data_IF_415455117962
#
_entry.id   IF_415455117962
#
_cell.length_a   1.000
_cell.length_b   1.000
_cell.length_c   1.000
_cell.angle_alpha   90.00
_cell.angle_beta   90.00
_cell.angle_gamma   90.00
#
_symmetry.space_group_name_H-M   'P 1'
#
loop_
_entity.id
_entity.type
_entity.pdbx_description
1 polymer ?
#
# COMPACT_ATOMS: atom_id res chain seq x y z
N UNK A 1 -59.22 -8.23 16.39
CA UNK A 1 -58.61 -8.48 14.85
C UNK A 1 -58.28 -6.88 14.98
N UNK A 2 -56.99 -6.66 15.04
CA UNK A 2 -55.39 -6.75 14.24
C UNK A 2 -55.85 -5.35 13.27
N UNK A 3 -54.99 -4.61 12.82
CA UNK A 3 -53.64 -4.71 12.94
C UNK A 3 -53.21 -3.19 12.09
N UNK A 4 -51.91 -2.66 12.82
CA UNK A 4 -50.52 -1.96 12.35
C UNK A 4 -50.96 -0.23 11.57
N UNK A 5 -50.39 0.94 12.04
CA UNK A 5 -49.95 1.44 10.86
C UNK A 5 -48.91 1.69 9.98
N UNK A 6 -49.53 1.42 8.97
CA UNK A 6 -48.28 1.54 7.86
C UNK A 6 -47.75 3.10 7.49
N UNK A 7 -46.77 3.05 8.29
CA UNK A 7 -45.43 4.29 8.08
C UNK A 7 -44.79 3.84 6.55
N UNK A 8 -44.58 4.76 5.93
CA UNK A 8 -43.83 4.89 4.01
C UNK A 8 -43.89 6.58 4.12
N UNK A 9 -43.51 7.43 4.98
CA UNK A 9 -42.59 8.83 4.55
C UNK A 9 -41.42 8.96 4.20
N UNK A 10 -40.78 7.58 3.75
CA UNK A 10 -39.14 7.50 3.91
C UNK A 10 -38.65 8.05 2.24
N UNK A 11 -39.24 9.08 1.97
CA UNK A 11 -38.50 9.86 0.85
C UNK A 11 -37.91 11.15 1.36
N UNK A 12 -36.34 11.40 1.58
CA UNK A 12 -35.54 12.23 2.13
C UNK A 12 -35.01 12.67 0.83
N UNK A 13 -35.82 13.57 0.20
CA UNK A 13 -34.70 14.71 -0.98
C UNK A 13 -33.88 14.89 -0.76
N UNK A 14 -32.84 14.23 -1.13
CA UNK A 14 -30.92 15.09 -1.00
C UNK A 14 -31.20 16.40 -1.56
N UNK A 15 -30.78 17.08 -0.50
CA UNK A 15 -31.07 18.51 -0.05
C UNK A 15 -29.37 18.80 -0.68
N UNK A 16 -28.80 19.60 -1.85
CA UNK A 16 -27.53 19.78 -2.30
C UNK A 16 -27.25 21.06 -1.62
N UNK A 17 -26.91 20.76 -0.58
CA UNK A 17 -26.25 22.19 0.32
C UNK A 17 -25.39 23.63 -0.53
N UNK A 18 -25.84 24.19 -0.46
CA UNK A 18 -24.77 25.66 -1.44
C UNK A 18 -24.10 25.76 -0.74
N UNK A 19 -22.70 26.29 -1.30
CA UNK A 19 -21.48 26.24 -0.71
C UNK A 19 -21.80 27.80 -0.07
N UNK A 20 -21.81 27.90 1.39
CA UNK A 20 -21.85 29.13 2.24
C UNK A 20 -20.66 29.57 2.70
N UNK A 21 -20.00 30.28 1.99
CA UNK A 21 -19.02 30.90 2.82
C UNK A 21 -17.36 30.00 3.29
N UNK A 22 -16.20 30.65 2.95
CA UNK A 22 -14.91 29.88 2.97
C UNK A 22 -14.52 29.88 4.26
N UNK A 23 -13.83 28.90 4.83
CA UNK A 23 -13.13 28.75 6.04
C UNK A 23 -11.88 29.36 6.26
N UNK A 24 -11.31 29.93 7.27
CA UNK A 24 -9.81 30.47 6.87
C UNK A 24 -9.12 29.21 7.51
N UNK A 25 -7.54 29.21 7.04
CA UNK A 25 -6.52 28.90 7.48
C UNK A 25 -6.67 27.58 8.53
N UNK A 26 -6.58 26.64 7.80
CA UNK A 26 -6.68 25.22 8.82
C UNK A 26 -6.78 23.97 8.31
N UNK A 27 -6.20 23.11 7.30
CA UNK A 27 -6.75 22.05 5.83
C UNK A 27 -6.59 21.28 6.54
N UNK A 28 -7.54 20.96 7.07
CA UNK A 28 -8.14 19.36 7.32
C UNK A 28 -7.44 18.88 6.23
N UNK A 29 -6.98 17.37 6.79
CA UNK A 29 -6.66 16.66 5.32
C UNK A 29 -7.84 16.10 5.17
N UNK A 30 -7.42 16.31 3.28
CA UNK A 30 -8.90 15.59 3.12
C UNK A 30 -8.90 14.24 2.48
N UNK A 31 -9.62 13.50 3.51
CA UNK A 31 -9.39 11.68 2.92
C UNK A 31 -9.31 11.37 1.62
N UNK A 32 -8.25 11.11 1.36
CA UNK A 32 -8.13 11.21 -0.33
C UNK A 32 -8.96 9.87 -0.78
N UNK A 33 -9.51 10.35 -2.06
CA UNK A 33 -10.96 9.60 -2.76
C UNK A 33 -10.10 8.18 -3.32
N UNK A 34 -11.01 7.13 -3.39
CA UNK A 34 -11.17 6.09 -3.88
C UNK A 34 -10.26 6.32 -5.37
N UNK A 35 -11.00 7.34 -6.05
CA UNK A 35 -10.72 7.42 -7.59
C UNK A 35 -8.80 8.05 -7.08
N UNK A 36 -8.02 9.00 -6.70
CA UNK A 36 -6.79 9.75 -6.33
C UNK A 36 -6.27 8.50 -5.52
N UNK A 37 -6.82 7.83 -5.06
CA UNK A 37 -5.51 6.52 -4.52
C UNK A 37 -5.42 5.49 -6.05
N UNK A 38 -6.33 5.38 -6.62
CA UNK A 38 -6.12 4.48 -7.88
C UNK A 38 -5.13 4.49 -9.04
N UNK A 39 -5.39 6.30 -8.57
CA UNK A 39 -4.45 7.49 -9.55
C UNK A 39 -2.71 6.65 -9.30
N UNK A 40 -3.05 7.25 -7.91
CA UNK A 40 -1.34 7.26 -7.61
C UNK A 40 -0.58 5.62 -7.64
N UNK A 41 -1.62 4.74 -7.34
CA UNK A 41 -1.32 3.40 -7.66
C UNK A 41 -0.77 3.04 -8.97
N UNK A 42 -1.70 3.84 -9.98
CA UNK A 42 -1.16 3.73 -11.16
C UNK A 42 -0.15 4.52 -11.76
N UNK A 43 0.41 5.48 -10.77
CA UNK A 43 1.85 6.35 -11.42
C UNK A 43 2.51 5.39 -10.52
N UNK A 44 2.64 4.99 -9.23
CA UNK A 44 4.07 3.93 -9.11
C UNK A 44 3.96 2.69 -9.92
N UNK A 45 2.94 2.01 -10.64
CA UNK A 45 3.25 1.30 -11.84
C UNK A 45 3.42 2.15 -12.93
N UNK A 46 3.13 2.45 -13.46
CA UNK A 46 3.96 3.05 -14.59
C UNK A 46 5.47 3.40 -14.55
N UNK A 47 5.35 4.59 -13.54
CA UNK A 47 7.09 4.31 -13.08
C UNK A 47 8.18 3.46 -13.32
N UNK A 48 7.38 2.63 -12.44
CA UNK A 48 8.40 1.02 -12.16
C UNK A 48 8.38 0.22 -13.95
N UNK A 49 7.25 0.29 -14.09
CA UNK A 49 7.42 -0.56 -15.26
C UNK A 49 7.94 -0.12 -17.01
N UNK A 50 7.66 1.27 -16.65
CA UNK A 50 8.63 2.12 -17.48
C UNK A 50 9.98 2.20 -17.82
N UNK A 51 10.37 2.56 -16.52
CA UNK A 51 12.23 2.41 -15.87
C UNK A 51 12.72 1.26 -15.29
N UNK A 52 12.14 0.59 -15.05
CA UNK A 52 12.30 -1.09 -14.25
C UNK A 52 12.74 -0.98 -12.75
N UNK A 53 13.11 0.27 -12.36
CA UNK A 53 13.20 0.95 -10.88
C UNK A 53 12.83 2.10 -10.73
N UNK A 54 12.52 2.54 -9.74
CA UNK A 54 11.80 3.36 -8.73
C UNK A 54 12.43 3.76 -7.75
N UNK A 55 13.30 5.26 -7.28
CA UNK A 55 14.00 5.44 -6.59
C UNK A 55 12.86 6.00 -5.61
N UNK A 56 12.66 6.25 -4.34
CA UNK A 56 11.68 6.18 -3.37
C UNK A 56 12.30 7.24 -2.11
N UNK A 57 12.24 8.54 -1.76
CA UNK A 57 13.11 9.07 -1.14
C UNK A 57 12.38 8.31 0.28
N UNK A 58 13.02 8.96 1.59
CA UNK A 58 12.49 8.70 3.10
C UNK A 58 11.90 9.30 3.02
N UNK A 59 11.71 10.69 3.17
CA UNK A 59 10.32 11.62 3.69
C UNK A 59 9.08 11.24 2.57
N UNK A 60 9.11 10.37 1.71
CA UNK A 60 7.83 9.98 0.67
C UNK A 60 7.17 8.84 1.38
N UNK A 61 6.34 9.28 2.39
CA UNK A 61 5.81 7.80 2.83
C UNK A 61 4.67 7.80 2.37
N UNK A 62 4.36 8.62 1.21
CA UNK A 62 2.89 8.63 0.63
C UNK A 62 3.03 7.11 -0.61
N UNK A 63 4.15 7.44 -1.50
CA UNK A 63 4.84 6.73 -2.34
C UNK A 63 4.92 5.08 -1.29
N UNK A 64 5.88 5.52 -0.31
CA UNK A 64 6.05 3.83 0.37
C UNK A 64 5.02 3.56 0.66
N UNK A 65 4.30 3.97 1.34
CA UNK A 65 2.96 3.19 1.68
C UNK A 65 2.21 2.67 0.22
N UNK A 66 2.02 3.07 -1.09
CA UNK A 66 1.76 2.54 -2.15
C UNK A 66 2.45 1.33 -2.52
N UNK A 67 3.37 1.75 -2.51
CA UNK A 67 4.79 0.59 -2.92
C UNK A 67 4.46 -1.03 -1.89
N UNK A 68 4.48 -0.55 -0.42
CA UNK A 68 4.34 -1.40 0.06
C UNK A 68 3.16 -2.45 0.15
N UNK A 69 2.28 -1.96 -0.11
CA UNK A 69 0.79 -2.33 -0.87
C UNK A 69 1.49 -3.21 -2.03
N UNK A 70 1.45 -2.92 -3.18
CA UNK A 70 2.09 -3.14 -4.08
C UNK A 70 2.86 -4.25 -3.87
N UNK A 71 3.84 -4.26 -3.15
CA UNK A 71 4.68 -5.41 -3.23
C UNK A 71 3.80 -6.55 -2.31
N UNK A 72 2.67 -5.98 -1.63
CA UNK A 72 1.97 -7.23 -0.87
C UNK A 72 1.36 -7.77 -2.01
N UNK A 73 0.31 -7.36 -2.83
CA UNK A 73 -0.31 -7.82 -3.89
C UNK A 73 0.79 -8.80 -4.58
N UNK A 74 1.89 -8.55 -4.95
CA UNK A 74 2.98 -9.36 -5.72
C UNK A 74 4.03 -8.22 -7.19
N UNK A 75 3.63 -7.41 -7.20
CA UNK A 75 3.54 -6.51 -8.37
C UNK A 75 5.22 -6.11 -8.41
N UNK A 76 5.72 -5.85 -7.04
CA UNK A 76 6.90 -4.86 -6.87
C UNK A 76 7.45 -5.72 -5.81
N UNK A 77 9.08 -5.55 -6.10
CA UNK A 77 9.76 -5.68 -5.08
C UNK A 77 10.63 -4.30 -4.47
N UNK A 78 10.49 -4.76 -3.15
CA UNK A 78 11.58 -3.12 -2.58
C UNK A 78 12.50 -3.20 -1.77
N UNK A 79 13.79 -3.07 -1.79
CA UNK A 79 15.19 -3.08 -1.43
C UNK A 79 14.69 -1.42 -0.69
N UNK A 80 15.46 -1.73 1.08
CA UNK A 80 16.07 -0.23 1.59
C UNK A 80 17.45 -0.41 1.12
N UNK A 81 18.28 0.64 0.88
CA UNK A 81 19.12 1.47 0.61
C UNK A 81 19.76 1.82 2.18
N UNK A 82 20.86 1.33 2.49
CA UNK A 82 21.22 1.52 3.75
C UNK A 82 22.42 2.66 3.79
N UNK A 83 22.76 3.22 4.55
CA UNK A 83 23.63 4.52 4.86
C UNK A 83 25.10 4.22 4.27
N UNK A 84 25.14 3.34 4.18
CA UNK A 84 26.67 2.87 3.19
C UNK A 84 26.42 2.36 1.59
N UNK A 85 25.23 2.89 1.19
CA UNK A 85 24.67 2.59 -0.06
C UNK A 85 24.41 0.54 -0.56
N UNK A 86 24.00 0.00 0.39
CA UNK A 86 24.14 -1.27 0.22
C UNK A 86 22.33 -1.52 0.13
N UNK A 87 22.18 -2.15 -0.52
CA UNK A 87 20.61 -2.88 -0.77
C UNK A 87 19.95 -4.03 -0.12
N UNK A 88 18.66 -3.85 0.91
CA UNK A 88 18.07 -5.07 1.65
C UNK A 88 17.24 -5.26 1.41
N UNK A 89 16.62 -6.44 0.87
CA UNK A 89 15.56 -6.37 -0.24
C UNK A 89 14.71 -6.67 1.48
N UNK A 90 13.50 -5.97 1.64
CA UNK A 90 12.35 -6.00 2.69
C UNK A 90 11.55 -6.86 2.10
N UNK A 91 11.07 -7.65 3.11
CA UNK A 91 9.34 -8.50 3.02
C UNK A 91 8.37 -7.83 3.18
N UNK A 92 7.24 -7.84 2.82
CA UNK A 92 6.25 -7.06 2.83
C UNK A 92 6.11 -6.96 4.00
N UNK A 93 6.05 -7.98 4.91
CA UNK A 93 5.39 -7.29 7.09
C UNK A 93 7.03 -6.10 6.96
N UNK A 94 8.17 -6.14 6.56
CA UNK A 94 9.25 -5.25 6.91
C UNK A 94 8.97 -4.20 6.18
N UNK A 95 8.28 -3.86 4.66
CA UNK A 95 8.26 -2.81 4.08
C UNK A 95 7.03 -2.00 4.66
N UNK A 96 6.17 -2.61 4.94
CA UNK A 96 4.74 -1.86 6.35
C UNK A 96 5.16 -1.39 7.36
N UNK A 97 6.34 -2.05 7.98
CA UNK A 97 6.47 -1.53 9.10
C UNK A 97 7.86 -0.84 9.11
N UNK A 98 8.85 -0.90 7.97
CA UNK A 98 9.92 -0.09 8.01
C UNK A 98 10.07 1.53 8.38
N UNK A 99 10.96 2.30 8.56
CA UNK A 99 11.46 3.38 8.92
C UNK A 99 11.07 3.86 7.35
N UNK A 100 10.72 5.31 8.04
CA UNK A 100 10.25 6.20 7.26
C UNK A 100 11.69 7.14 7.17
N UNK A 101 12.79 6.42 7.43
CA UNK A 101 14.19 7.52 7.53
C UNK A 101 15.11 7.43 6.33
N UNK A 102 14.81 5.86 5.52
CA UNK A 102 15.60 5.31 4.42
C UNK A 102 14.90 5.27 3.00
N UNK A 103 15.80 5.76 2.20
CA UNK A 103 15.53 5.66 0.97
C UNK A 103 15.32 4.21 0.23
N UNK A 104 14.53 3.99 -0.44
CA UNK A 104 13.75 2.51 -1.00
C UNK A 104 14.15 2.63 -2.55
N UNK A 105 14.44 1.39 -2.95
CA UNK A 105 14.71 1.28 -4.39
C UNK A 105 13.60 0.21 -4.64
N UNK A 106 12.55 0.42 -5.46
CA UNK A 106 11.54 -0.10 -5.92
C UNK A 106 11.65 -1.03 -7.39
N UNK A 107 11.76 -2.30 -7.66
CA UNK A 107 11.70 -2.43 -8.81
C UNK A 107 10.40 -3.73 -9.21
N UNK A 108 10.60 -3.92 -10.58
CA UNK A 108 9.43 -4.85 -11.08
C UNK A 108 9.32 -6.10 -10.95
N UNK A 109 8.38 -6.74 -9.89
CA UNK A 109 8.72 -8.10 -9.50
C UNK A 109 8.98 -9.05 -10.71
N UNK A 110 10.06 -9.90 -10.73
CA UNK A 110 10.45 -10.94 -11.60
C UNK A 110 9.35 -11.94 -11.08
N UNK A 111 8.56 -12.22 -12.22
CA UNK A 111 7.72 -13.78 -11.92
C UNK A 111 8.46 -14.64 -11.34
N UNK A 112 8.13 -15.30 -10.15
CA UNK A 112 9.03 -16.84 -9.94
C UNK A 112 10.26 -16.75 -9.00
N UNK A 113 10.41 -14.70 -8.23
CA UNK A 113 11.30 -14.65 -7.12
C UNK A 113 11.18 -14.56 -5.70
N UNK A 114 9.56 -14.28 -6.27
CA UNK A 114 9.10 -13.10 -5.23
C UNK A 114 8.07 -13.60 -3.20
N UNK A 115 8.08 -15.37 -3.82
CA UNK A 115 8.00 -16.12 -2.37
C UNK A 115 8.64 -16.31 -1.74
N UNK A 116 9.51 -14.66 -0.95
CA UNK A 116 10.71 -14.52 -0.31
C UNK A 116 10.38 -15.20 0.99
N UNK A 117 9.91 -17.11 1.21
CA UNK A 117 10.99 -18.10 2.51
C UNK A 117 12.04 -18.00 1.33
N UNK A 118 12.97 -18.03 1.73
CA UNK A 118 14.23 -18.45 1.70
C UNK A 118 13.76 -19.99 2.16
N UNK A 119 13.41 -20.95 1.91
CA UNK A 119 13.32 -22.26 2.85
C UNK A 119 15.10 -22.44 2.18
N UNK A 120 15.94 -22.70 3.47
CA UNK A 120 16.89 -22.68 4.06
C UNK A 120 17.39 -24.25 3.39
N UNK A 121 18.45 -24.05 2.35
CA UNK A 121 18.82 -25.68 1.70
C UNK A 121 19.49 -26.94 2.67
N UNK A 122 18.99 -26.75 4.04
CA UNK A 122 19.03 -27.71 5.15
C UNK A 122 17.97 -28.89 5.10
N UNK A 123 17.83 -29.75 3.92
CA UNK A 123 17.18 -30.83 3.98
C UNK A 123 16.73 -32.07 4.70
N UNK A 124 17.51 -31.34 5.93
CA UNK A 124 17.71 -32.56 7.32
C UNK A 124 16.36 -32.40 8.15
N UNK A 125 16.03 -31.54 8.52
CA UNK A 125 15.43 -31.30 9.71
C UNK A 125 13.71 -31.50 10.36
N UNK A 126 13.17 -31.77 8.72
CA UNK A 126 11.40 -31.53 9.21
C UNK A 126 11.02 -32.85 9.50
N UNK A 127 11.82 -34.20 9.60
CA UNK A 127 10.89 -35.13 9.85
C UNK A 127 11.56 -36.34 10.46
N UNK A 128 13.24 -36.35 11.19
CA UNK A 128 13.50 -36.83 11.67
C UNK A 128 12.56 -37.36 13.03
N UNK A 129 11.65 -38.43 13.00
CA UNK A 129 11.35 -38.88 14.54
C UNK A 129 12.38 -40.07 14.98
N UNK A 130 12.74 -39.77 16.59
CA UNK A 130 13.71 -40.46 16.68
C UNK A 130 12.82 -42.05 16.99
N UNK A 131 13.54 -43.12 16.34
CA UNK A 131 13.27 -44.22 17.07
C UNK A 131 14.38 -44.87 17.80
#
# INVERSE_FOLDING_TARGET
MDHVPARMDNVVPFRRAAPTTPPPAGSVPRKATNATRRGDQRAVMDAVYATGTLAVAAGDRETKLIAARLQVYGFLTIEEIDTDGALRRLRPSESIRARPERPWRVTKASYGAGLAVSIPAVDGFLFEQPA
#
